data_IF_343508676116
#
_entry.id   IF_343508676116
#
_cell.length_a   1.000
_cell.length_b   1.000
_cell.length_c   1.000
_cell.angle_alpha   90.00
_cell.angle_beta   90.00
_cell.angle_gamma   90.00
#
_symmetry.space_group_name_H-M   'P 1'
#
loop_
_entity.id
_entity.type
_entity.pdbx_description
1 polymer ?
#
# COMPACT_ATOMS: atom_id res chain seq x y z
N UNK A 1 27.52 4.67 3.12
CA UNK A 1 28.28 4.12 2.30
C UNK A 1 28.37 2.48 2.21
N UNK A 2 28.58 1.78 3.34
CA UNK A 2 28.66 0.29 3.32
C UNK A 2 27.62 -0.25 3.50
N UNK A 3 26.32 0.53 4.50
CA UNK A 3 24.86 0.05 4.17
C UNK A 3 24.27 0.01 3.10
N UNK A 4 24.27 1.39 2.30
CA UNK A 4 24.01 1.24 0.51
C UNK A 4 24.61 -0.17 -0.36
N UNK A 5 25.78 -0.40 -0.18
CA UNK A 5 26.31 -1.31 -1.08
C UNK A 5 25.50 -2.59 -0.59
N UNK A 6 25.69 -2.61 0.52
CA UNK A 6 25.08 -4.17 1.24
C UNK A 6 23.48 -4.55 0.91
N UNK A 7 22.77 -3.15 0.47
CA UNK A 7 21.11 -3.53 -0.12
C UNK A 7 21.13 -3.31 -1.64
N UNK A 8 22.10 -2.68 -2.04
CA UNK A 8 22.06 -2.73 -3.35
C UNK A 8 22.52 -4.49 -3.67
N UNK A 9 23.99 -5.07 -3.40
CA UNK A 9 23.43 -6.55 -3.16
C UNK A 9 22.81 -7.31 -2.95
N UNK A 10 21.80 -6.93 -2.15
CA UNK A 10 21.17 -7.89 -1.76
C UNK A 10 19.82 -7.62 -2.65
N UNK A 11 19.62 -6.76 -3.59
CA UNK A 11 18.38 -6.14 -4.10
C UNK A 11 19.20 -7.17 -5.63
N UNK A 12 20.04 -6.67 -5.96
CA UNK A 12 20.71 -7.60 -7.26
C UNK A 12 20.30 -8.80 -7.07
N UNK A 13 20.81 -9.50 -6.17
CA UNK A 13 20.34 -10.87 -5.86
C UNK A 13 18.90 -11.28 -5.59
N UNK A 14 18.43 -10.42 -5.43
CA UNK A 14 16.49 -10.77 -5.23
C UNK A 14 15.91 -10.85 -6.69
N UNK A 15 16.71 -9.95 -7.24
CA UNK A 15 16.28 -9.55 -9.09
C UNK A 15 17.00 -10.91 -9.56
N UNK A 16 17.92 -10.86 -9.46
CA UNK A 16 17.80 -12.43 -10.81
C UNK A 16 17.48 -13.92 -9.89
N UNK A 17 17.14 -13.85 -8.41
CA UNK A 17 16.47 -14.93 -7.94
C UNK A 17 15.06 -14.79 -8.50
N UNK A 18 14.53 -13.75 -8.51
CA UNK A 18 13.18 -13.71 -9.11
C UNK A 18 13.20 -13.86 -10.60
N UNK A 19 13.93 -13.72 -11.71
CA UNK A 19 14.03 -13.94 -13.04
C UNK A 19 14.20 -15.41 -12.99
N UNK A 20 14.83 -15.66 -12.39
CA UNK A 20 15.29 -17.11 -12.26
C UNK A 20 14.25 -18.35 -11.96
N UNK A 21 13.16 -17.55 -10.99
CA UNK A 21 12.34 -18.48 -10.59
C UNK A 21 10.84 -18.35 -11.83
N UNK A 22 11.09 -17.48 -12.75
CA UNK A 22 9.95 -17.20 -13.17
C UNK A 22 10.02 -17.99 -14.31
N UNK A 23 8.76 -18.93 -14.31
CA UNK A 23 8.52 -20.31 -15.55
C UNK A 23 8.10 -19.42 -16.69
N UNK A 24 8.86 -18.74 -17.50
CA UNK A 24 8.48 -18.14 -18.72
C UNK A 24 7.37 -18.62 -19.82
N UNK A 25 7.43 -20.15 -19.79
CA UNK A 25 6.21 -20.66 -20.39
C UNK A 25 4.47 -20.45 -19.99
N UNK A 26 4.70 -20.55 -18.36
CA UNK A 26 3.26 -20.17 -17.66
C UNK A 26 2.65 -18.67 -17.96
N UNK A 27 4.17 -17.50 -18.25
CA UNK A 27 3.57 -16.08 -18.45
C UNK A 27 3.25 -15.92 -20.18
N UNK A 28 4.14 -16.44 -20.81
CA UNK A 28 3.44 -16.97 -21.94
C UNK A 28 2.02 -17.53 -22.52
N UNK A 29 1.77 -18.37 -21.85
CA UNK A 29 0.04 -19.19 -21.81
C UNK A 29 -0.98 -18.29 -21.33
N UNK A 30 -0.40 -17.46 -20.29
CA UNK A 30 -1.56 -16.43 -19.23
C UNK A 30 -0.96 -14.91 -19.84
N UNK A 31 -0.47 -14.46 -20.72
CA UNK A 31 -0.73 -13.17 -20.91
C UNK A 31 -1.77 -11.78 -21.22
N UNK A 32 -2.94 -13.12 -21.23
CA UNK A 32 -4.20 -12.29 -21.29
C UNK A 32 -4.65 -12.01 -20.00
N UNK A 33 -4.82 -12.91 -19.11
CA UNK A 33 -5.34 -12.80 -17.74
C UNK A 33 -4.09 -11.65 -17.13
N UNK A 34 -2.69 -11.90 -16.90
CA UNK A 34 -1.68 -11.64 -16.40
C UNK A 34 -1.79 -9.52 -17.04
N UNK A 35 -1.95 -9.50 -18.13
CA UNK A 35 -2.21 -8.23 -18.83
C UNK A 35 -3.42 -7.81 -17.82
N UNK A 36 -4.59 -8.40 -17.81
CA UNK A 36 -5.72 -7.76 -17.38
C UNK A 36 -5.56 -7.49 -15.84
N UNK A 37 -4.83 -8.12 -15.16
CA UNK A 37 -4.76 -7.25 -13.71
C UNK A 37 -3.70 -7.08 -13.50
N UNK A 38 -2.68 -6.57 -14.55
CA UNK A 38 -1.79 -5.26 -14.49
C UNK A 38 -2.63 -4.32 -14.48
N UNK A 39 -3.22 -3.86 -15.74
CA UNK A 39 -4.15 -2.65 -16.22
C UNK A 39 -5.47 -2.44 -14.92
N UNK A 40 -6.16 -3.67 -14.79
CA UNK A 40 -6.67 -3.39 -13.40
C UNK A 40 -6.47 -2.77 -12.24
N UNK A 41 -4.65 -3.40 -11.81
CA UNK A 41 -3.94 -3.18 -10.82
C UNK A 41 -3.33 -1.40 -10.51
N UNK A 42 -3.62 -1.12 -11.84
CA UNK A 42 -3.03 0.62 -12.28
C UNK A 42 -4.52 1.34 -12.47
N UNK A 43 -5.24 1.22 -13.03
CA UNK A 43 -6.32 1.83 -12.96
C UNK A 43 -6.80 1.63 -11.62
N UNK A 44 -7.47 0.21 -10.21
CA UNK A 44 -7.46 0.40 -9.20
C UNK A 44 -6.64 1.44 -8.62
N UNK A 45 -5.06 1.37 -8.54
CA UNK A 45 -4.66 2.20 -7.45
C UNK A 45 -4.47 4.18 -7.84
N UNK A 46 -4.78 4.21 -9.26
CA UNK A 46 -4.81 5.51 -9.70
C UNK A 46 -6.04 5.87 -9.50
N UNK A 47 -6.75 5.09 -9.83
CA UNK A 47 -8.46 5.60 -9.44
C UNK A 47 -8.45 5.79 -7.68
N UNK A 48 -8.07 4.60 -6.77
CA UNK A 48 -8.25 5.09 -5.04
C UNK A 48 -7.10 6.44 -5.00
N UNK A 49 -6.29 6.93 -5.75
CA UNK A 49 -5.54 8.14 -5.71
C UNK A 49 -6.32 9.36 -5.71
N UNK A 50 -7.20 9.31 -7.39
CA UNK A 50 -7.48 10.49 -8.00
C UNK A 50 -9.25 10.50 -7.10
N UNK A 51 -9.54 9.67 -6.96
CA UNK A 51 -11.44 9.47 -6.20
C UNK A 51 -11.34 9.48 -4.70
N UNK A 52 -10.68 8.44 -4.40
CA UNK A 52 -10.42 8.56 -2.56
C UNK A 52 -9.42 8.93 -1.87
N UNK A 53 -8.22 9.27 -2.40
CA UNK A 53 -7.41 10.31 -1.50
C UNK A 53 -8.04 11.79 -1.03
N UNK A 54 -9.21 12.25 -1.83
CA UNK A 54 -9.64 13.78 -2.14
C UNK A 54 -10.71 13.52 -0.80
N UNK A 55 -10.98 12.23 -1.10
CA UNK A 55 -12.69 12.26 -0.08
C UNK A 55 -11.94 12.16 1.22
N UNK A 56 -10.86 11.07 1.70
CA UNK A 56 -10.51 10.22 2.85
C UNK A 56 -9.28 11.16 3.75
N UNK A 57 -8.96 11.79 3.12
CA UNK A 57 -7.54 12.34 3.80
C UNK A 57 -8.18 13.94 4.16
N UNK A 58 -8.66 14.18 5.31
CA UNK A 58 -8.84 15.95 5.38
C UNK A 58 -7.95 17.35 5.23
N UNK A 59 -6.73 16.51 5.56
CA UNK A 59 -5.70 17.36 5.50
C UNK A 59 -4.15 17.08 4.86
N UNK A 60 -3.90 18.18 3.83
CA UNK A 60 -2.72 17.32 3.10
C UNK A 60 -2.59 15.97 2.11
N UNK A 61 -4.19 16.16 1.64
CA UNK A 61 -4.60 15.00 1.00
C UNK A 61 -3.39 15.02 -0.33
N UNK A 62 -3.14 15.13 -1.25
CA UNK A 62 -2.18 15.14 -1.94
C UNK A 62 -0.75 14.95 -1.96
N UNK A 63 -0.56 15.37 -0.64
CA UNK A 63 1.04 14.99 -0.27
C UNK A 63 0.93 13.79 0.53
N UNK A 64 -0.33 13.20 1.16
CA UNK A 64 -0.32 12.00 1.93
C UNK A 64 -0.63 11.26 0.76
N UNK A 65 -1.88 11.24 -0.31
CA UNK A 65 -2.46 10.91 -1.54
C UNK A 65 -0.83 10.23 -2.73
N UNK A 66 0.00 11.33 -2.63
CA UNK A 66 1.15 10.63 -3.91
C UNK A 66 2.06 9.94 -3.23
N UNK A 67 2.46 9.71 -1.52
CA UNK A 67 3.32 9.36 -1.15
C UNK A 67 2.44 7.86 -0.75
N UNK A 68 1.16 7.82 -0.67
CA UNK A 68 0.35 6.52 -0.27
C UNK A 68 0.64 5.81 -1.77
N UNK A 69 0.24 6.61 -3.24
CA UNK A 69 0.09 6.29 -4.27
C UNK A 69 1.55 5.65 -4.90
N UNK A 70 3.01 6.20 -4.55
CA UNK A 70 4.27 5.72 -4.90
C UNK A 70 4.63 4.42 -3.89
N UNK A 71 3.93 4.34 -2.66
CA UNK A 71 4.37 3.15 -1.74
C UNK A 71 3.41 2.53 -2.04
N UNK A 72 2.28 1.96 -2.98
CA UNK A 72 1.10 1.08 -3.31
C UNK A 72 2.20 0.71 -4.98
N UNK A 73 2.39 1.81 -5.57
CA UNK A 73 3.03 1.07 -6.99
C UNK A 73 4.46 0.66 -7.16
N UNK A 74 5.47 1.09 -5.95
CA UNK A 74 6.57 0.54 -5.85
C UNK A 74 7.35 0.56 -4.61
N UNK A 75 8.25 1.07 -3.83
CA UNK A 75 8.69 0.85 -1.96
C UNK A 75 8.08 2.18 -1.90
N UNK A 76 8.10 1.91 -0.40
CA UNK A 76 8.06 2.59 0.87
C UNK A 76 8.97 3.55 -0.20
N UNK A 77 10.70 3.86 -0.19
CA UNK A 77 11.47 4.87 -0.69
C UNK A 77 11.11 5.75 -1.40
N UNK A 78 10.23 5.30 -2.81
CA UNK A 78 9.63 5.88 -3.94
C UNK A 78 8.23 6.52 -3.05
N UNK A 79 7.62 6.14 -2.43
CA UNK A 79 6.71 7.07 -1.71
C UNK A 79 7.13 8.50 -1.46
N UNK A 80 8.27 7.74 -0.61
CA UNK A 80 8.63 9.50 0.17
C UNK A 80 9.64 9.89 -0.57
N UNK A 81 10.21 9.41 -1.95
CA UNK A 81 11.16 10.37 -2.56
C UNK A 81 9.81 11.16 -3.48
N UNK A 82 8.45 10.80 -4.05
CA UNK A 82 7.76 11.46 -4.09
C UNK A 82 7.03 12.81 -3.10
N UNK A 83 6.98 12.47 -1.70
CA UNK A 83 6.92 13.63 -0.67
C UNK A 83 7.84 14.11 -0.90
N UNK A 84 9.10 13.85 -1.00
CA UNK A 84 10.16 14.66 -1.02
C UNK A 84 10.01 15.79 -2.08
N UNK A 85 9.62 15.59 -3.15
CA UNK A 85 9.55 16.36 -4.49
C UNK A 85 8.49 17.17 -4.16
N UNK A 86 7.53 16.79 -3.81
CA UNK A 86 6.27 17.81 -3.75
C UNK A 86 6.17 18.56 -2.28
N UNK A 87 6.70 17.97 -1.25
CA UNK A 87 6.81 18.77 -0.04
C UNK A 87 8.63 18.83 0.41
N UNK A 88 9.01 19.50 -0.10
CA UNK A 88 10.82 19.92 0.06
C UNK A 88 11.02 20.04 1.37
N UNK A 89 10.44 21.01 2.26
CA UNK A 89 10.68 21.86 3.27
C UNK A 89 9.92 20.77 4.41
N UNK A 90 9.12 19.70 4.17
CA UNK A 90 8.34 19.17 4.96
C UNK A 90 7.30 19.71 6.21
N UNK A 91 6.84 20.70 5.28
CA UNK A 91 5.96 21.66 6.18
C UNK A 91 4.74 21.29 6.31
N UNK A 92 4.31 19.74 5.84
CA UNK A 92 3.11 19.50 5.66
C UNK A 92 3.19 18.30 6.94
N UNK A 93 1.42 17.34 7.42
CA UNK A 93 1.67 16.64 8.24
C UNK A 93 1.45 14.92 7.14
N UNK A 94 2.27 15.17 6.02
CA UNK A 94 2.03 13.79 5.62
C UNK A 94 3.24 12.81 5.82
N UNK A 95 4.63 13.17 6.01
CA UNK A 95 5.62 12.61 6.84
C UNK A 95 4.81 11.96 8.06
N UNK A 96 4.46 12.47 8.96
CA UNK A 96 4.29 12.14 10.85
C UNK A 96 2.70 11.47 9.93
N UNK A 97 1.77 11.81 9.65
CA UNK A 97 0.76 10.60 8.85
C UNK A 97 1.18 9.38 8.74
N UNK A 98 2.29 9.40 7.44
CA UNK A 98 2.76 8.38 6.87
C UNK A 98 3.05 6.91 8.05
N UNK A 99 4.01 7.58 8.73
CA UNK A 99 5.00 7.00 9.74
C UNK A 99 4.17 6.54 10.57
N UNK A 100 3.31 7.49 11.52
CA UNK A 100 2.06 6.78 12.57
C UNK A 100 1.47 5.84 11.40
N UNK A 101 0.64 6.05 10.99
CA UNK A 101 -0.13 4.96 9.72
C UNK A 101 1.12 3.60 9.76
N UNK A 102 1.92 3.82 8.97
CA UNK A 102 2.70 2.35 8.90
C UNK A 102 3.44 1.65 9.59
N UNK A 103 3.54 2.50 11.18
CA UNK A 103 3.81 1.77 12.14
C UNK A 103 2.88 0.89 12.71
N UNK A 104 1.58 1.12 12.77
CA UNK A 104 0.41 -0.10 13.22
C UNK A 104 0.20 -0.89 12.22
N UNK A 105 -0.44 -0.21 11.06
CA UNK A 105 -0.31 -1.46 9.92
C UNK A 105 0.54 -2.35 9.43
N UNK A 106 1.99 -2.02 9.22
CA UNK A 106 2.64 -3.07 8.91
C UNK A 106 3.70 -4.20 10.14
N UNK A 107 2.62 -4.27 10.96
CA UNK A 107 2.75 -5.45 12.12
C UNK A 107 1.26 -6.58 12.06
N UNK A 108 0.35 -5.55 11.63
CA UNK A 108 -1.02 -5.95 11.72
C UNK A 108 -1.25 -6.70 10.35
N UNK A 109 -0.92 -5.95 9.37
CA UNK A 109 -1.61 -6.15 7.87
C UNK A 109 -0.66 -6.39 6.68
N UNK A 110 0.54 -5.93 7.03
CA UNK A 110 1.61 -5.86 6.35
C UNK A 110 2.50 -7.25 6.40
N UNK A 111 1.82 -8.52 6.26
CA UNK A 111 2.74 -9.42 6.17
C UNK A 111 2.70 -9.88 7.94
N UNK A 112 1.83 -9.26 9.03
CA UNK A 112 2.05 -9.67 10.43
C UNK A 112 0.66 -10.62 10.41
N UNK A 113 0.55 -10.55 11.64
CA UNK A 113 -0.44 -11.56 12.17
C UNK A 113 -2.19 -12.02 11.51
N UNK A 114 -2.49 -10.88 10.97
CA UNK A 114 -4.20 -11.11 10.11
C UNK A 114 -3.29 -11.93 8.86
N UNK A 115 -2.63 -11.27 7.98
CA UNK A 115 -1.94 -12.04 6.64
C UNK A 115 -1.46 -13.47 6.78
N UNK A 116 -0.51 -13.79 8.26
CA UNK A 116 -0.11 -15.04 8.75
C UNK A 116 -1.08 -15.73 8.72
N UNK A 117 -2.52 -15.63 9.36
CA UNK A 117 -3.13 -16.14 9.75
C UNK A 117 -3.98 -16.53 8.46
N UNK A 118 -4.27 -15.73 7.54
CA UNK A 118 -5.53 -15.75 6.57
C UNK A 118 -5.19 -17.14 5.64
N UNK A 119 -4.22 -18.12 5.66
CA UNK A 119 -4.34 -19.20 5.39
C UNK A 119 -5.12 -20.66 6.66
N UNK A 120 -4.88 -19.86 7.53
CA UNK A 120 -5.63 -20.82 8.56
C UNK A 120 -7.17 -20.61 8.94
N UNK A 121 -7.28 -19.39 8.62
CA UNK A 121 -8.70 -19.03 8.54
C UNK A 121 -9.21 -19.42 7.63
N UNK A 122 -8.71 -19.78 6.24
CA UNK A 122 -9.52 -20.35 5.05
C UNK A 122 -10.00 -21.45 5.16
N UNK A 123 -8.96 -22.21 6.08
CA UNK A 123 -8.65 -23.77 6.51
C UNK A 123 -9.78 -24.47 7.17
N UNK A 124 -10.30 -23.43 8.19
CA UNK A 124 -11.12 -23.42 9.22
C UNK A 124 -12.75 -23.18 9.17
N UNK A 125 -12.91 -22.19 7.61
CA UNK A 125 -14.15 -21.37 7.81
C UNK A 125 -13.88 -21.60 6.41
N UNK A 126 -13.65 -21.53 5.46
CA UNK A 126 -13.92 -21.82 4.04
C UNK A 126 -13.65 -20.41 3.12
N UNK A 127 -12.92 -20.67 2.41
CA UNK A 127 -12.73 -19.55 1.00
C UNK A 127 -14.28 -18.60 1.78
N UNK A 128 -15.51 -19.06 0.87
CA UNK A 128 -16.46 -18.01 0.72
C UNK A 128 -16.74 -17.26 1.97
N UNK A 129 -16.54 -17.61 3.69
CA UNK A 129 -16.91 -17.14 4.89
C UNK A 129 -15.71 -16.54 5.23
N UNK A 130 -14.07 -16.47 4.72
CA UNK A 130 -13.11 -15.03 4.44
C UNK A 130 -13.57 -14.24 3.80
N UNK A 131 -13.93 -14.48 2.87
CA UNK A 131 -13.78 -13.63 1.83
C UNK A 131 -15.17 -12.36 2.13
N UNK A 132 -16.11 -12.77 2.58
CA UNK A 132 -17.23 -12.20 2.51
C UNK A 132 -17.05 -11.53 4.14
N UNK A 133 -16.60 -11.71 4.96
CA UNK A 133 -16.25 -11.25 6.55
C UNK A 133 -15.03 -10.12 6.17
N UNK A 134 -13.66 -10.58 5.37
CA UNK A 134 -13.25 -9.60 5.40
C UNK A 134 -13.52 -8.70 4.38
N UNK A 135 -14.80 -8.46 3.44
CA UNK A 135 -15.44 -7.70 2.26
C UNK A 135 -16.19 -7.04 3.54
N UNK A 136 -16.78 -7.18 4.66
CA UNK A 136 -17.45 -7.48 5.65
C UNK A 136 -16.91 -6.32 6.36
N UNK A 137 -15.86 -6.51 7.14
CA UNK A 137 -15.13 -5.62 7.84
C UNK A 137 -14.38 -4.60 7.10
N UNK A 138 -14.24 -4.56 5.82
CA UNK A 138 -14.05 -3.66 5.06
C UNK A 138 -14.68 -2.50 4.54
N UNK A 139 -16.03 -2.92 4.31
CA UNK A 139 -17.08 -1.98 4.14
C UNK A 139 -17.50 -1.29 5.79
N UNK A 140 -17.96 -2.06 6.67
CA UNK A 140 -17.56 -1.44 7.94
C UNK A 140 -16.83 -0.70 8.22
N UNK A 141 -15.54 -0.83 8.03
CA UNK A 141 -14.53 0.51 7.86
C UNK A 141 -14.57 1.38 7.57
N UNK A 142 -15.47 1.34 5.97
CA UNK A 142 -15.44 2.29 5.43
C UNK A 142 -16.54 2.94 5.76
N UNK A 143 -17.55 2.48 6.25
CA UNK A 143 -19.09 3.40 6.35
C UNK A 143 -18.94 3.73 7.85
N UNK A 144 -18.25 3.03 8.62
CA UNK A 144 -17.93 3.30 10.03
C UNK A 144 -17.41 4.90 9.86
N UNK A 145 -18.13 5.92 10.70
CA UNK A 145 -17.13 7.15 10.72
C UNK A 145 -16.46 7.00 12.29
N UNK A 146 -14.85 6.66 11.56
CA UNK A 146 -14.47 6.46 12.98
C UNK A 146 -13.81 7.98 12.93
N UNK A 147 -14.41 9.13 13.96
CA UNK A 147 -14.50 10.18 14.30
C UNK A 147 -13.23 11.01 13.00
N UNK A 148 -14.05 11.58 12.48
CA UNK A 148 -13.35 12.80 11.55
C UNK A 148 -12.72 13.95 12.06
N UNK A 149 -11.64 13.49 13.14
CA UNK A 149 -11.26 14.76 14.23
C UNK A 149 -10.98 16.36 13.61
N UNK A 150 -12.26 16.85 14.05
CA UNK A 150 -12.10 17.95 13.46
C UNK A 150 -11.65 18.75 14.23
N UNK A 151 -10.02 18.44 14.28
CA UNK A 151 -8.77 19.36 15.13
C UNK A 151 -9.00 20.87 13.94
N UNK A 152 -9.52 21.58 13.92
CA UNK A 152 -8.91 22.70 13.69
C UNK A 152 -7.43 23.27 13.87
N UNK A 153 -6.56 24.37 12.95
CA UNK A 153 -5.87 24.23 13.29
C UNK A 153 -6.26 26.07 13.85
N UNK A 154 -5.41 26.04 15.44
CA UNK A 154 -6.02 27.34 15.93
C UNK A 154 -4.89 28.62 15.39
N UNK A 155 -5.97 28.91 14.90
CA UNK A 155 -5.35 30.64 14.37
C UNK A 155 -4.77 31.40 15.69
N UNK A 156 -3.42 31.57 15.78
CA UNK A 156 -3.03 32.62 16.06
C UNK A 156 -1.27 32.72 15.82
#
# INVERSE_FOLDING_TARGET
ATFQRIMGVSLDLLIVAAIASLRLDLVLQNVVPLALLMVAGIVWTAGVFVILAPRMLPVDWFEQGITLYGTQTGVTAVGLMLLRIVDPENRTTAAQAFAARAMVSSPLLGGGIVTAAMPLFIQAWGLEAVLLGTLGVMVVLWFAPLGQGRTRPAST
#
